data_IF_589982951474
#
_entry.id   IF_589982951474
#
_cell.length_a   1.000
_cell.length_b   1.000
_cell.length_c   1.000
_cell.angle_alpha   90.00
_cell.angle_beta   90.00
_cell.angle_gamma   90.00
#
_symmetry.space_group_name_H-M   'P 1'
#
loop_
_entity.id
_entity.type
_entity.pdbx_description
1 polymer ?
#
# COMPACT_ATOMS: atom_id res chain seq x y z
N UNK A 1 4.42 -2.93 -5.21
CA UNK A 1 3.02 -3.30 -4.16
C UNK A 1 1.49 -2.77 -5.14
N UNK A 2 0.12 -2.87 -4.87
CA UNK A 2 -0.36 -2.87 -5.57
C UNK A 2 -1.44 -1.32 -4.84
N UNK A 3 -1.85 -0.96 -5.00
CA UNK A 3 -2.98 0.86 -4.42
C UNK A 3 -3.91 0.37 -5.52
N UNK A 4 -5.17 0.03 -4.65
CA UNK A 4 -6.59 -0.20 -5.49
C UNK A 4 -7.59 1.06 -4.67
N UNK A 5 -7.99 1.74 -5.50
CA UNK A 5 -9.17 2.32 -5.15
C UNK A 5 -10.51 2.23 -5.13
N UNK A 6 -11.18 1.74 -4.00
CA UNK A 6 -12.48 0.67 -3.36
C UNK A 6 -13.43 2.21 -3.07
N UNK A 7 -14.32 2.72 -3.86
CA UNK A 7 -15.20 3.74 -3.21
C UNK A 7 -14.33 4.86 -3.37
N UNK A 8 -14.32 5.71 -1.89
CA UNK A 8 -13.66 6.45 -1.09
C UNK A 8 -12.50 6.65 -0.41
N UNK A 9 -11.70 5.08 -0.71
CA UNK A 9 -10.80 4.76 0.13
C UNK A 9 -9.68 3.71 -0.59
N UNK A 10 -8.67 4.15 -0.54
CA UNK A 10 -7.59 3.83 -1.21
C UNK A 10 -6.55 2.21 -0.79
N UNK A 11 -6.27 1.19 -1.17
CA UNK A 11 -6.18 0.08 -0.11
C UNK A 11 -5.27 -0.31 -0.40
N UNK A 12 -4.38 -0.74 -0.21
CA UNK A 12 -2.76 -1.26 -0.21
C UNK A 12 -2.49 -2.30 0.10
N UNK A 13 -2.36 -3.44 -1.50
CA UNK A 13 -2.52 -5.22 -1.33
C UNK A 13 -0.86 -5.20 -1.73
N UNK A 14 -0.73 -6.27 -0.94
CA UNK A 14 1.04 -7.08 -1.56
C UNK A 14 0.71 -7.42 -3.04
N UNK A 15 2.01 -7.38 -3.86
CA UNK A 15 2.33 -7.48 -5.04
C UNK A 15 1.35 -8.88 -5.95
N UNK A 16 1.20 -10.26 -4.57
CA UNK A 16 0.07 -10.78 -5.23
C UNK A 16 -1.29 -10.96 -5.30
N UNK A 17 -1.97 -9.56 -4.77
CA UNK A 17 -3.09 -8.98 -3.63
C UNK A 17 -3.92 -9.98 -2.81
N UNK A 18 -3.27 -11.12 -2.47
CA UNK A 18 -3.50 -11.88 -1.63
C UNK A 18 -3.46 -11.14 -0.26
N UNK A 19 -2.73 -10.16 0.47
CA UNK A 19 -2.34 -9.79 1.30
C UNK A 19 -3.11 -8.20 1.55
N UNK A 20 -3.73 -7.73 2.33
CA UNK A 20 -3.93 -6.23 2.25
C UNK A 20 -3.11 -5.80 3.34
N UNK A 21 -2.65 -4.53 3.24
CA UNK A 21 -1.59 -4.15 3.97
C UNK A 21 -2.09 -3.07 4.76
N UNK A 22 -2.98 -2.43 4.24
CA UNK A 22 -3.76 -1.02 4.81
C UNK A 22 -4.65 -0.71 3.75
N UNK A 23 -5.43 -0.05 4.68
CA UNK A 23 -6.54 1.12 4.23
C UNK A 23 -6.50 2.49 4.41
N UNK A 24 -6.54 3.52 3.45
CA UNK A 24 -5.86 4.93 3.30
C UNK A 24 -7.25 5.83 2.69
N UNK A 25 -7.01 7.13 3.45
CA UNK A 25 -8.01 8.06 3.04
C UNK A 25 -8.09 8.41 1.70
N UNK A 26 -6.61 8.47 1.28
CA UNK A 26 -6.15 9.60 0.34
C UNK A 26 -4.94 8.27 -0.75
N UNK A 27 -4.65 8.68 -1.72
CA UNK A 27 -3.60 7.87 -2.77
C UNK A 27 -2.62 8.23 -1.90
N UNK A 28 -1.91 9.88 -1.51
CA UNK A 28 -0.76 9.56 -1.12
C UNK A 28 -0.48 9.27 0.21
N UNK A 29 -1.29 9.08 1.20
CA UNK A 29 -0.57 8.26 2.38
C UNK A 29 -0.58 6.58 1.92
N UNK A 30 -1.15 5.77 0.83
CA UNK A 30 -1.18 4.37 0.12
C UNK A 30 0.16 4.56 -0.25
N UNK A 31 0.47 5.66 -0.78
CA UNK A 31 2.23 5.64 -1.28
C UNK A 31 3.31 5.81 -0.21
N UNK A 32 2.88 7.02 0.62
CA UNK A 32 3.84 6.78 1.81
C UNK A 32 4.19 5.83 2.50
N UNK A 33 3.19 4.94 2.80
CA UNK A 33 3.44 3.49 3.11
C UNK A 33 3.87 2.56 2.59
N UNK A 34 3.76 2.66 1.02
CA UNK A 34 4.63 1.46 0.14
C UNK A 34 6.02 2.01 0.14
N UNK A 35 6.56 3.13 -0.14
CA UNK A 35 7.72 3.51 -0.17
C UNK A 35 8.38 3.02 1.37
N UNK A 36 7.67 3.19 2.41
CA UNK A 36 8.32 2.47 3.85
C UNK A 36 8.30 1.09 3.69
N UNK A 37 7.91 0.33 3.36
CA UNK A 37 6.96 -1.03 3.32
C UNK A 37 9.07 -1.25 2.04
N UNK A 38 8.69 -0.78 0.93
CA UNK A 38 9.57 -1.08 0.30
C UNK A 38 11.36 -0.77 0.90
N UNK A 39 11.28 0.41 1.62
CA UNK A 39 12.69 0.70 2.23
C UNK A 39 13.01 -0.21 3.26
N UNK A 40 11.82 -0.89 4.13
CA UNK A 40 12.17 -1.84 4.85
C UNK A 40 13.04 -3.17 4.74
N UNK A 41 12.28 -3.21 3.13
CA UNK A 41 12.53 -4.93 2.43
C UNK A 41 14.01 -4.76 1.74
N UNK A 42 14.79 -3.77 1.32
CA UNK A 42 15.60 -3.37 0.97
C UNK A 42 16.86 -2.99 1.16
N UNK A 43 16.43 -2.82 2.81
CA UNK A 43 17.57 -2.81 4.34
C UNK A 43 18.01 -3.71 4.89
N UNK A 44 17.38 -4.61 3.85
CA UNK A 44 17.54 -5.73 4.78
C UNK A 44 18.35 -7.06 3.96
#
# INVERSE_FOLDING_TARGET
MVIKKQGYKYILYSKDKKKKLGTFRSKKAALKRERQIQFFKHKK
#
